data_IF_053231536140
#
_entry.id   IF_053231536140
#
_cell.length_a   1.000
_cell.length_b   1.000
_cell.length_c   1.000
_cell.angle_alpha   90.00
_cell.angle_beta   90.00
_cell.angle_gamma   90.00
#
_symmetry.space_group_name_H-M   'P 1'
#
loop_
_entity.id
_entity.type
_entity.pdbx_description
1 polymer ?
#
# COMPACT_ATOMS: atom_id res chain seq x y z
N UNK A 1 10.67 8.63 43.98
CA UNK A 1 10.54 7.82 43.51
C UNK A 1 9.48 8.34 42.46
N UNK A 2 8.52 8.48 42.92
CA UNK A 2 7.38 9.07 41.66
C UNK A 2 7.85 10.04 40.88
N UNK A 3 8.39 10.62 40.93
CA UNK A 3 8.94 11.83 39.85
C UNK A 3 9.86 10.84 38.47
N UNK A 4 10.80 9.58 39.08
CA UNK A 4 11.46 9.20 38.25
C UNK A 4 10.08 8.03 37.32
N UNK A 5 9.14 7.65 38.23
CA UNK A 5 8.43 6.76 37.14
C UNK A 5 7.74 7.70 36.20
N UNK A 6 7.58 8.77 36.40
CA UNK A 6 6.59 10.06 35.59
C UNK A 6 7.21 10.17 34.75
N UNK A 7 9.05 10.77 34.71
CA UNK A 7 10.08 10.93 33.78
C UNK A 7 9.82 9.87 32.23
N UNK A 8 9.99 8.32 32.83
CA UNK A 8 10.14 7.08 32.42
C UNK A 8 8.97 7.39 31.41
N UNK A 9 7.41 7.08 32.12
CA UNK A 9 6.72 7.12 31.45
C UNK A 9 6.36 7.98 30.71
N UNK A 10 6.87 9.45 30.74
CA UNK A 10 6.72 10.51 29.46
C UNK A 10 7.89 10.27 28.53
N UNK A 11 8.52 9.92 28.82
CA UNK A 11 9.91 9.25 27.76
C UNK A 11 9.54 8.14 26.90
N UNK A 12 8.47 7.08 27.42
CA UNK A 12 8.51 6.03 27.08
C UNK A 12 6.85 6.62 25.78
N UNK A 13 6.23 7.41 26.57
CA UNK A 13 4.91 8.31 25.48
C UNK A 13 5.32 9.28 24.52
N UNK A 14 6.65 9.69 24.69
CA UNK A 14 7.37 10.62 23.13
C UNK A 14 7.71 9.79 22.61
N UNK A 15 8.36 8.78 23.05
CA UNK A 15 8.96 7.48 21.92
C UNK A 15 8.24 6.76 21.40
N UNK A 16 6.55 6.61 21.92
CA UNK A 16 5.88 5.69 20.91
C UNK A 16 4.88 6.56 19.78
N UNK A 17 4.79 8.07 20.30
CA UNK A 17 4.26 9.08 19.50
C UNK A 17 5.10 9.33 18.41
N UNK A 18 6.56 9.21 18.73
CA UNK A 18 7.51 9.81 17.66
C UNK A 18 7.19 8.67 16.74
N UNK A 19 7.67 7.24 17.00
CA UNK A 19 7.42 6.02 15.71
C UNK A 19 6.10 6.18 15.34
N UNK A 20 5.07 6.59 16.15
CA UNK A 20 3.70 6.56 15.01
C UNK A 20 3.83 7.57 13.93
N UNK A 21 4.11 8.56 14.27
CA UNK A 21 4.47 9.83 13.40
C UNK A 21 5.39 9.50 11.93
N UNK A 22 6.38 9.15 12.77
CA UNK A 22 7.54 8.62 11.40
C UNK A 22 6.55 7.65 10.70
N UNK A 23 6.12 6.71 10.81
CA UNK A 23 5.26 5.83 10.03
C UNK A 23 4.46 6.57 9.08
N UNK A 24 3.41 7.21 10.37
CA UNK A 24 2.42 7.99 8.99
C UNK A 24 2.67 8.95 8.38
N UNK A 25 4.32 9.27 7.87
CA UNK A 25 4.60 10.38 7.08
C UNK A 25 5.63 9.75 6.43
N UNK A 26 5.59 8.24 6.26
CA UNK A 26 6.69 7.70 5.28
C UNK A 26 5.48 7.30 4.20
N UNK A 27 5.84 8.23 2.78
CA UNK A 27 5.33 7.84 1.57
C UNK A 27 4.69 6.41 1.45
N UNK A 28 4.00 6.19 0.35
CA UNK A 28 3.52 4.89 -0.07
C UNK A 28 4.73 4.44 -0.85
N UNK A 29 4.89 3.13 -0.96
CA UNK A 29 5.71 2.64 -1.80
C UNK A 29 5.53 1.13 -2.55
N UNK A 30 6.22 1.24 -3.43
CA UNK A 30 5.88 -0.25 -4.32
C UNK A 30 7.45 -1.10 -3.82
N UNK A 31 6.93 -2.12 -3.61
CA UNK A 31 7.75 -3.10 -2.72
C UNK A 31 8.60 -4.27 -4.19
N UNK A 32 7.32 -4.17 -5.08
CA UNK A 32 7.50 -5.59 -6.01
C UNK A 32 6.56 -5.18 -7.14
N UNK A 33 6.46 -5.08 -8.31
CA UNK A 33 6.26 -5.24 -9.01
C UNK A 33 5.97 -6.41 -10.37
N UNK A 34 5.09 -7.15 -11.31
CA UNK A 34 5.36 -8.00 -11.48
C UNK A 34 4.31 -8.16 -13.32
N UNK A 35 5.10 -7.70 -14.11
CA UNK A 35 4.28 -7.25 -15.49
C UNK A 35 3.94 -8.93 -16.05
N UNK A 36 2.81 -9.54 -16.71
CA UNK A 36 2.38 -10.12 -17.48
C UNK A 36 1.83 -9.78 -18.93
N UNK A 37 2.51 -10.37 -19.59
CA UNK A 37 1.47 -10.01 -20.88
C UNK A 37 0.90 -11.31 -22.14
N UNK A 38 -0.23 -10.97 -22.33
CA UNK A 38 -0.26 -12.22 -23.31
C UNK A 38 -1.33 -11.15 -24.41
N UNK A 39 -1.49 -11.63 -25.08
CA UNK A 39 -2.24 -11.15 -26.79
C UNK A 39 -3.11 -10.51 -26.79
N UNK A 40 -4.33 -10.51 -25.42
CA UNK A 40 -5.57 -10.02 -24.91
C UNK A 40 -5.29 -8.67 -24.38
N UNK A 41 -4.74 -9.03 -23.06
CA UNK A 41 -4.59 -7.80 -21.94
C UNK A 41 -3.23 -8.20 -21.18
N UNK A 42 -2.50 -6.70 -20.60
CA UNK A 42 -1.31 -7.03 -19.82
C UNK A 42 -1.82 -6.88 -18.21
N UNK A 43 -1.19 -7.76 -17.61
CA UNK A 43 -1.44 -8.10 -16.23
C UNK A 43 -0.43 -7.17 -15.46
N UNK A 44 -0.84 -6.33 -14.17
CA UNK A 44 0.61 -5.64 -13.61
C UNK A 44 0.05 -6.01 -12.65
N UNK A 45 0.90 -6.83 -11.45
CA UNK A 45 0.80 -7.03 -10.22
C UNK A 45 1.75 -5.84 -9.33
N UNK A 46 1.04 -5.23 -8.45
CA UNK A 46 1.73 -4.27 -7.72
C UNK A 46 2.04 -4.75 -6.43
N UNK A 47 2.95 -4.76 -5.29
CA UNK A 47 3.48 -5.23 -3.92
C UNK A 47 3.73 -3.62 -3.12
N UNK A 48 2.32 -3.43 -2.61
CA UNK A 48 2.86 -1.65 -2.25
C UNK A 48 2.47 -1.72 -0.66
N UNK A 49 3.33 -0.98 -0.07
CA UNK A 49 3.11 -0.76 1.70
C UNK A 49 3.19 0.41 1.53
N UNK A 50 2.35 0.80 2.20
CA UNK A 50 1.40 2.19 2.48
C UNK A 50 1.46 2.55 3.75
N UNK A 51 2.77 1.93 4.78
CA UNK A 51 3.20 3.13 5.86
C UNK A 51 2.04 3.35 6.60
N UNK A 52 1.20 2.90 7.00
CA UNK A 52 0.14 3.61 7.87
C UNK A 52 -0.39 2.56 8.40
N UNK A 53 -0.68 2.76 9.90
CA UNK A 53 -1.94 1.94 11.01
C UNK A 53 -3.02 2.48 11.48
N UNK A 54 -3.23 3.69 10.34
CA UNK A 54 -4.83 4.28 10.90
C UNK A 54 -5.26 3.93 9.46
N UNK A 55 -6.65 4.58 9.39
CA UNK A 55 -7.28 3.97 8.25
C UNK A 55 -6.62 4.41 7.10
N UNK A 56 -6.95 3.27 5.99
CA UNK A 56 -6.49 3.23 4.41
C UNK A 56 -7.72 3.45 3.78
N UNK A 57 -7.36 4.56 2.70
CA UNK A 57 -8.22 4.49 1.80
C UNK A 57 -7.59 3.87 0.23
N UNK A 58 -7.90 2.56 0.49
CA UNK A 58 -7.72 1.50 -0.79
C UNK A 58 -7.76 1.98 -1.91
N UNK A 59 -8.59 2.38 -2.03
CA UNK A 59 -9.31 2.69 -4.07
C UNK A 59 -8.41 4.23 -4.26
N UNK A 60 -8.32 5.39 -3.32
CA UNK A 60 -7.60 5.91 -3.77
C UNK A 60 -6.47 6.09 -3.70
N UNK A 61 -5.62 5.17 -3.11
CA UNK A 61 -3.97 4.91 -2.87
C UNK A 61 -3.59 4.03 -4.02
N UNK A 62 -4.49 3.11 -4.36
CA UNK A 62 -4.23 2.18 -5.61
C UNK A 62 -4.09 2.84 -6.51
N UNK A 63 -5.16 3.93 -6.97
CA UNK A 63 -5.16 4.69 -8.05
C UNK A 63 -4.18 5.84 -8.34
N UNK A 64 -3.70 6.00 -6.94
CA UNK A 64 -2.08 6.73 -7.27
C UNK A 64 -1.19 6.19 -7.41
N UNK A 65 -1.45 5.18 -7.48
CA UNK A 65 0.08 4.66 -7.23
C UNK A 65 -0.11 3.44 -9.23
N UNK A 66 -0.98 3.21 -9.60
CA UNK A 66 -1.72 2.98 -10.87
C UNK A 66 -0.49 4.72 -11.69
N UNK A 67 -1.65 5.54 -11.57
CA UNK A 67 -0.47 6.54 -12.22
C UNK A 67 0.41 6.78 -12.17
N UNK A 68 1.02 6.42 -11.02
CA UNK A 68 3.03 6.90 -10.73
C UNK A 68 3.49 5.67 -11.10
N UNK A 69 2.93 4.68 -11.23
CA UNK A 69 3.46 3.46 -12.45
C UNK A 69 3.12 4.03 -13.54
N UNK A 70 2.30 4.33 -14.03
CA UNK A 70 2.17 4.89 -15.64
C UNK A 70 3.31 5.91 -16.15
N UNK A 71 3.56 6.71 -14.81
CA UNK A 71 4.39 7.87 -15.14
C UNK A 71 5.88 7.39 -15.62
N UNK A 72 6.11 6.17 -15.00
CA UNK A 72 7.98 5.71 -14.94
C UNK A 72 7.62 4.72 -16.29
N UNK A 73 6.71 3.87 -16.38
CA UNK A 73 6.74 2.93 -16.68
C UNK A 73 6.07 2.92 -18.79
N UNK A 74 5.31 3.95 -18.28
CA UNK A 74 4.29 4.36 -19.83
C UNK A 74 3.18 3.65 -19.63
N UNK A 75 2.25 3.88 -20.25
CA UNK A 75 0.99 3.51 -20.09
C UNK A 75 -0.14 2.36 -21.33
N UNK A 76 0.01 1.10 -20.72
CA UNK A 76 -0.54 0.20 -22.01
C UNK A 76 -1.90 0.01 -22.17
N UNK A 77 -1.95 -0.08 -23.07
CA UNK A 77 -3.73 -0.85 -23.39
C UNK A 77 -4.00 -2.13 -22.53
N UNK A 78 -5.36 -1.79 -22.69
CA UNK A 78 -6.07 -3.21 -22.00
C UNK A 78 -5.15 -3.72 -20.89
N UNK A 79 -4.75 -3.05 -19.87
CA UNK A 79 -4.19 -3.29 -18.82
C UNK A 79 -5.03 -3.43 -17.37
N UNK A 80 -5.08 -4.27 -16.84
CA UNK A 80 -5.26 -4.53 -15.11
C UNK A 80 -4.38 -4.71 -14.66
N UNK A 81 -4.29 -3.59 -13.41
CA UNK A 81 -3.74 -3.72 -12.60
C UNK A 81 -4.28 -4.27 -10.96
N UNK A 82 -3.25 -4.95 -10.24
CA UNK A 82 -3.75 -5.47 -9.63
C UNK A 82 -2.54 -5.18 -7.96
N UNK A 83 -3.31 -4.24 -7.44
CA UNK A 83 -2.35 -3.66 -6.37
C UNK A 83 -2.92 -4.52 -4.67
N UNK A 84 -1.93 -4.96 -4.35
CA UNK A 84 -1.58 -5.64 -3.29
C UNK A 84 -1.64 -4.58 -1.84
N UNK A 85 -2.13 -4.31 -1.22
CA UNK A 85 -2.19 -3.65 -0.15
C UNK A 85 -1.71 -4.32 0.99
N UNK A 86 -0.24 -3.60 1.86
CA UNK A 86 0.24 -3.74 2.85
C UNK A 86 0.52 -2.58 3.77
N UNK A 87 0.01 -2.79 4.97
CA UNK A 87 0.53 -1.60 6.19
C UNK A 87 2.16 -1.77 6.26
N UNK A 88 2.60 -2.54 6.29
CA UNK A 88 4.39 -2.19 6.53
C UNK A 88 4.93 -3.31 5.59
N UNK A 89 6.13 -3.33 5.76
CA UNK A 89 7.01 -4.66 5.46
C UNK A 89 6.84 -5.96 5.76
N UNK A 90 6.54 -5.43 6.97
CA UNK A 90 6.15 -6.51 8.17
C UNK A 90 5.36 -7.22 7.61
N UNK A 91 3.61 -6.34 7.06
CA UNK A 91 3.35 -7.11 7.12
C UNK A 91 3.29 -8.14 5.50
N UNK A 92 4.28 -7.76 4.64
CA UNK A 92 4.02 -7.54 3.50
C UNK A 92 5.12 -9.41 3.50
N UNK A 93 5.79 -9.52 4.78
CA UNK A 93 6.95 -10.56 4.60
C UNK A 93 5.79 -11.43 5.39
N UNK A 94 4.82 -11.03 6.13
CA UNK A 94 4.50 -12.42 6.79
C UNK A 94 3.00 -12.44 5.69
N UNK A 95 2.60 -12.46 4.66
CA UNK A 95 2.27 -12.19 3.47
C UNK A 95 0.52 -11.83 4.38
N UNK A 96 0.54 -11.06 5.15
CA UNK A 96 -0.73 -10.39 5.70
C UNK A 96 -0.99 -9.40 5.15
N UNK A 97 -1.90 -9.74 3.72
CA UNK A 97 -2.61 -8.24 3.44
C UNK A 97 -3.17 -7.60 3.30
N UNK A 98 -3.53 -6.59 3.40
CA UNK A 98 -4.32 -5.81 3.92
C UNK A 98 -5.69 -5.53 2.99
N UNK A 99 -5.14 -5.74 1.91
CA UNK A 99 -6.43 -5.45 0.57
C UNK A 99 -5.93 -6.04 -0.50
N UNK A 100 -6.46 -5.87 -1.74
CA UNK A 100 -6.33 -6.30 -3.34
C UNK A 100 -7.66 -5.35 -4.14
N UNK A 101 -6.77 -4.81 -4.45
CA UNK A 101 -7.75 -3.50 -4.98
C UNK A 101 -7.04 -3.50 -6.99
N UNK A 102 -8.53 -4.26 -7.79
CA UNK A 102 -8.13 -4.22 -9.44
C UNK A 102 -8.50 -2.85 -9.81
N UNK A 103 -7.40 -2.40 -10.67
CA UNK A 103 -7.83 -1.00 -10.85
C UNK A 103 -7.34 -1.07 -13.12
N UNK A 104 -8.04 -0.37 -13.75
CA UNK A 104 -8.08 -0.45 -15.16
C UNK A 104 -6.17 0.76 -15.43
N UNK A 105 -6.68 0.63 -17.01
CA UNK A 105 -5.49 1.94 -17.95
C UNK A 105 -5.71 2.82 -17.20
N UNK A 106 -7.06 3.03 -16.80
CA UNK A 106 -7.02 4.75 -16.37
C UNK A 106 -6.85 4.91 -14.73
N UNK A 107 -6.73 3.71 -13.90
CA UNK A 107 -6.63 4.18 -12.66
C UNK A 107 -7.91 3.90 -11.56
N UNK A 108 -8.90 3.91 -12.72
CA UNK A 108 -10.08 3.36 -11.88
C UNK A 108 -10.16 1.85 -11.29
N UNK A 109 -10.86 1.68 -10.32
CA UNK A 109 -11.33 0.58 -9.85
C UNK A 109 -12.49 -0.39 -10.20
N UNK A 110 -11.93 -1.18 -11.16
CA UNK A 110 -12.90 -2.38 -11.39
C UNK A 110 -13.57 -3.28 -10.17
N UNK A 111 -14.88 -3.16 -10.45
CA UNK A 111 -15.61 -3.95 -9.89
C UNK A 111 -14.90 -5.10 -9.76
N UNK A 112 -15.04 -5.73 -9.10
CA UNK A 112 -14.52 -7.46 -9.43
C UNK A 112 -15.01 -8.15 -8.85
N UNK A 113 -15.12 -8.94 -9.54
CA UNK A 113 -15.34 -9.54 -8.95
C UNK A 113 -14.92 -10.34 -8.28
N UNK A 114 -14.50 -9.84 -7.81
CA UNK A 114 -13.54 -10.92 -6.52
C UNK A 114 -14.13 -11.65 -5.99
N UNK A 115 -15.04 -11.32 -6.05
CA UNK A 115 -15.63 -12.11 -4.61
C UNK A 115 -15.89 -13.38 -5.63
N UNK A 116 -15.85 -13.92 -6.31
CA UNK A 116 -15.73 -14.83 -6.56
C UNK A 116 -14.64 -15.69 -5.76
N UNK A 117 -14.60 -14.94 -5.66
CA UNK A 117 -13.81 -16.19 -5.32
C UNK A 117 -13.41 -16.79 -4.82
#
# INVERSE_FOLDING_TARGET
MKRRIKAVFVILLLTVITIFICIELRPCSVISSTVYKNPKQTEVQLYVQVNTVLRIDAENISREIVLEHQKINGKWKQTIYEVHLYRTKWHYRMNWEYDTIFCDENGATICCEKNHG
#
